data_IF_492802920093
#
_entry.id   IF_492802920093
#
_cell.length_a   1.000
_cell.length_b   1.000
_cell.length_c   1.000
_cell.angle_alpha   90.00
_cell.angle_beta   90.00
_cell.angle_gamma   90.00
#
_symmetry.space_group_name_H-M   'P 1'
#
loop_
_entity.id
_entity.type
_entity.pdbx_description
1 polymer ?
#
# COMPACT_ATOMS: atom_id res chain seq x y z
N UNK A 1 1.63 12.08 22.28
CA UNK A 1 2.86 12.18 22.82
C UNK A 1 3.93 11.24 21.72
N UNK A 2 2.99 10.45 20.53
CA UNK A 2 3.86 9.95 19.92
C UNK A 2 4.87 10.60 18.90
N UNK A 3 3.95 12.09 19.18
CA UNK A 3 5.05 13.03 18.01
C UNK A 3 6.66 13.25 18.98
N UNK A 4 6.62 13.40 19.82
CA UNK A 4 8.39 13.63 20.48
C UNK A 4 9.07 12.59 20.35
N UNK A 5 8.70 11.05 20.04
CA UNK A 5 9.56 10.04 20.14
C UNK A 5 10.19 9.30 18.45
N UNK A 6 9.22 9.84 17.68
CA UNK A 6 9.37 9.26 15.82
C UNK A 6 9.68 10.47 15.68
N UNK A 7 9.71 11.95 16.03
CA UNK A 7 11.06 12.98 15.29
C UNK A 7 12.05 12.65 16.13
N UNK A 8 12.64 12.20 17.47
CA UNK A 8 13.74 11.81 17.63
C UNK A 8 14.22 10.53 17.16
N UNK A 9 14.01 9.50 16.77
CA UNK A 9 14.63 8.97 15.68
C UNK A 9 14.55 8.78 14.37
N UNK A 10 13.64 9.80 13.93
CA UNK A 10 13.79 10.30 12.39
C UNK A 10 15.05 11.45 12.94
N UNK A 11 15.36 11.78 13.62
CA UNK A 11 16.81 13.00 13.57
C UNK A 11 18.05 12.20 13.75
N UNK A 12 17.68 10.96 14.33
CA UNK A 12 19.37 10.07 14.07
C UNK A 12 19.20 9.19 12.68
N UNK A 13 18.45 9.05 12.14
CA UNK A 13 18.52 8.97 11.11
C UNK A 13 19.30 9.70 9.87
N UNK A 14 19.12 11.09 9.62
CA UNK A 14 19.85 12.15 9.27
C UNK A 14 21.12 11.91 9.22
N UNK A 15 21.49 11.41 11.00
CA UNK A 15 23.02 11.35 10.76
C UNK A 15 23.85 9.76 10.73
N UNK A 16 22.83 8.88 10.22
CA UNK A 16 23.67 7.54 9.65
C UNK A 16 23.92 7.60 8.69
N UNK A 17 22.94 8.47 7.44
CA UNK A 17 23.19 8.75 6.38
C UNK A 17 24.60 9.78 6.09
N UNK A 18 25.38 9.95 7.29
CA UNK A 18 26.70 10.96 7.38
C UNK A 18 27.67 9.72 7.03
N UNK A 19 27.55 8.48 7.48
CA UNK A 19 28.44 7.81 7.58
C UNK A 19 29.66 7.06 6.89
N UNK A 20 30.65 8.70 7.26
CA UNK A 20 32.14 8.69 7.02
C UNK A 20 32.95 7.53 7.31
N UNK A 21 32.94 6.87 5.92
CA UNK A 21 33.85 5.78 5.95
C UNK A 21 35.07 5.81 5.15
N UNK A 22 36.55 5.98 5.37
CA UNK A 22 37.02 6.73 4.60
C UNK A 22 37.78 4.71 3.91
N UNK A 23 37.06 5.27 2.61
CA UNK A 23 37.58 4.51 1.57
C UNK A 23 36.83 4.96 0.19
N UNK A 24 37.72 4.43 -0.78
CA UNK A 24 37.56 5.03 -2.53
C UNK A 24 36.04 5.08 -2.94
N UNK A 25 35.36 4.37 -2.04
CA UNK A 25 33.97 4.73 -2.48
C UNK A 25 33.25 5.89 -1.96
N UNK A 26 33.59 6.86 -1.68
CA UNK A 26 32.93 8.00 -0.78
C UNK A 26 32.14 8.87 -1.53
N UNK A 27 33.27 9.10 -2.81
CA UNK A 27 32.89 10.17 -3.39
C UNK A 27 31.45 9.68 -4.09
N UNK A 28 31.23 8.32 -4.43
CA UNK A 28 29.95 8.22 -5.34
C UNK A 28 28.55 7.57 -3.50
N UNK A 29 28.85 7.34 -2.78
CA UNK A 29 27.87 7.81 -2.11
C UNK A 29 27.64 8.88 -1.65
N UNK A 30 28.11 9.92 -0.88
CA UNK A 30 28.04 11.16 -1.28
C UNK A 30 27.21 11.92 -2.38
N UNK A 31 27.54 11.12 -3.52
CA UNK A 31 27.15 12.30 -4.96
C UNK A 31 25.17 11.33 -4.65
N UNK A 32 25.49 9.95 -4.23
CA UNK A 32 23.75 9.33 -4.06
C UNK A 32 23.19 9.99 -3.09
N UNK A 33 23.65 10.41 -2.21
CA UNK A 33 22.93 11.12 -0.58
C UNK A 33 22.25 12.70 -1.21
N UNK A 34 23.36 13.60 -2.12
CA UNK A 34 23.27 14.61 -2.71
C UNK A 34 22.25 14.52 -3.31
N UNK A 35 21.74 13.52 -4.06
CA UNK A 35 20.77 12.97 -5.13
C UNK A 35 19.51 12.61 -4.07
N UNK A 36 19.41 11.83 -3.64
CA UNK A 36 18.30 11.32 -2.28
C UNK A 36 17.43 12.92 -2.01
N UNK A 37 18.88 13.87 -1.09
CA UNK A 37 18.87 15.02 -0.72
C UNK A 37 17.78 15.67 -1.37
N UNK A 38 17.88 16.11 -2.67
CA UNK A 38 17.69 17.11 -3.53
C UNK A 38 16.17 16.10 -3.97
N UNK A 39 15.87 15.18 -4.17
CA UNK A 39 14.71 14.50 -4.39
C UNK A 39 14.85 13.82 -5.74
N UNK A 40 16.21 13.42 -6.53
CA UNK A 40 16.35 12.75 -7.49
C UNK A 40 16.51 11.38 -7.45
N UNK A 41 15.34 10.80 -7.38
CA UNK A 41 14.83 9.55 -6.60
C UNK A 41 15.31 8.34 -8.16
N UNK A 42 14.76 8.88 -9.07
CA UNK A 42 15.47 8.64 -10.52
C UNK A 42 16.49 8.00 -10.65
N UNK A 43 17.40 8.91 -10.64
CA UNK A 43 18.70 8.80 -10.63
C UNK A 43 19.10 8.27 -9.44
N UNK A 44 18.98 8.11 -8.19
CA UNK A 44 19.37 7.00 -7.25
C UNK A 44 19.57 5.60 -7.87
N UNK A 45 18.23 5.26 -8.47
CA UNK A 45 17.68 4.28 -8.85
C UNK A 45 18.48 3.53 -10.43
N UNK A 46 18.96 4.74 -10.63
CA UNK A 46 19.35 4.45 -12.14
C UNK A 46 21.09 4.01 -11.78
N UNK A 47 21.51 4.55 -10.60
CA UNK A 47 22.90 4.57 -10.37
C UNK A 47 22.89 3.07 -9.60
N UNK A 48 22.56 2.92 -8.62
CA UNK A 48 22.94 2.07 -7.80
C UNK A 48 22.41 0.60 -8.36
N UNK A 49 20.61 0.65 -8.25
CA UNK A 49 20.07 -0.72 -8.93
C UNK A 49 20.73 -1.85 -9.13
N UNK A 50 21.88 -1.61 -10.35
CA UNK A 50 22.05 -2.27 -11.30
C UNK A 50 23.12 -3.17 -10.56
N UNK A 51 24.03 -2.58 -9.59
CA UNK A 51 25.76 -2.65 -8.81
C UNK A 51 25.33 -3.20 -7.62
N UNK A 52 24.32 -2.64 -6.70
CA UNK A 52 23.74 -2.77 -5.01
C UNK A 52 24.22 -4.38 -4.83
N UNK A 53 24.82 -3.95 -3.49
CA UNK A 53 25.54 -5.27 -3.08
C UNK A 53 25.57 -5.21 -1.78
N UNK A 54 25.79 -3.83 -1.38
CA UNK A 54 25.87 -3.72 0.10
C UNK A 54 24.57 -2.83 0.94
N UNK A 55 24.97 -3.39 2.20
CA UNK A 55 23.39 -2.51 2.90
C UNK A 55 23.40 -1.20 2.84
N UNK A 56 24.74 -0.20 2.31
CA UNK A 56 24.08 1.08 2.54
C UNK A 56 23.33 1.35 0.74
N UNK A 57 24.05 0.68 -0.02
CA UNK A 57 23.08 0.53 -1.26
C UNK A 57 21.84 -0.02 -1.35
N UNK A 58 21.27 -1.28 -0.51
CA UNK A 58 20.18 -1.40 -0.23
C UNK A 58 19.28 -0.13 0.34
N UNK A 59 20.12 0.12 1.79
CA UNK A 59 18.95 1.88 1.70
C UNK A 59 18.92 2.81 1.05
N UNK A 60 20.03 3.33 0.32
CA UNK A 60 19.40 4.14 -0.98
C UNK A 60 18.79 3.90 -1.61
N UNK A 61 18.79 2.43 -2.03
CA UNK A 61 17.42 2.06 -2.67
C UNK A 61 15.96 2.28 -2.01
N UNK A 62 15.81 1.85 -0.93
CA UNK A 62 15.01 1.60 -0.33
C UNK A 62 14.30 3.08 -0.03
N UNK A 63 15.12 3.76 0.05
CA UNK A 63 14.67 5.26 0.41
C UNK A 63 14.48 5.83 -0.81
N UNK A 64 15.39 5.75 -1.89
CA UNK A 64 15.07 6.69 -3.30
C UNK A 64 13.47 5.80 -3.85
N UNK A 65 12.94 4.69 -3.91
CA UNK A 65 12.09 4.01 -3.80
C UNK A 65 10.86 4.74 -3.41
N UNK A 66 11.01 4.62 -1.91
CA UNK A 66 10.46 5.45 -0.93
C UNK A 66 9.95 6.81 -1.52
N UNK A 67 10.71 7.83 -2.10
CA UNK A 67 10.87 9.16 -2.40
C UNK A 67 10.14 9.31 -3.82
N UNK A 68 9.86 8.03 -4.71
CA UNK A 68 9.43 7.91 -5.83
C UNK A 68 8.05 7.55 -5.46
N UNK A 69 7.75 6.68 -4.65
CA UNK A 69 6.10 6.68 -4.41
C UNK A 69 5.72 7.81 -3.63
N UNK A 70 6.12 9.00 -3.52
CA UNK A 70 5.95 10.52 -3.48
C UNK A 70 5.90 11.08 -2.02
N UNK A 71 6.67 9.74 -1.25
CA UNK A 71 6.30 9.32 0.10
C UNK A 71 7.93 9.63 0.90
N UNK A 72 8.34 10.27 0.61
CA UNK A 72 9.80 10.52 1.39
C UNK A 72 10.23 10.98 2.55
N UNK A 73 10.69 10.66 3.23
CA UNK A 73 11.24 10.60 4.43
C UNK A 73 10.56 12.07 5.33
N UNK A 74 10.69 13.46 4.39
CA UNK A 74 10.48 14.45 4.90
C UNK A 74 8.81 14.88 4.97
N UNK A 75 8.57 14.05 3.41
CA UNK A 75 6.72 13.46 3.79
C UNK A 75 6.32 13.31 4.63
N UNK A 76 7.11 12.16 5.45
CA UNK A 76 6.32 11.01 6.46
C UNK A 76 6.36 12.08 7.67
N UNK A 77 7.71 12.76 8.13
CA UNK A 77 7.41 13.57 9.44
C UNK A 77 6.29 15.07 9.06
N UNK A 78 5.82 15.48 7.94
CA UNK A 78 5.06 16.21 7.86
C UNK A 78 3.21 15.03 8.08
N UNK A 79 3.28 14.63 6.92
CA UNK A 79 2.15 13.47 7.74
C UNK A 79 1.85 13.35 9.31
N UNK A 80 2.76 12.66 9.71
CA UNK A 80 2.33 12.64 11.05
C UNK A 80 2.50 13.70 12.03
N UNK A 81 3.27 15.03 11.44
CA UNK A 81 2.89 16.17 12.63
C UNK A 81 1.32 16.66 12.10
N UNK A 82 0.62 16.41 10.96
CA UNK A 82 -0.59 16.54 10.38
C UNK A 82 -1.79 16.37 10.70
N UNK A 83 -1.17 14.65 11.33
CA UNK A 83 -2.67 13.84 11.47
C UNK A 83 -2.65 14.08 13.02
N UNK A 84 -2.92 15.35 13.84
CA UNK A 84 -3.16 15.75 15.02
C UNK A 84 -4.08 14.42 16.02
N UNK A 85 -3.12 14.49 17.94
CA UNK A 85 -2.88 13.53 18.47
C UNK A 85 -4.29 13.47 18.95
N UNK A 86 -5.63 14.32 18.61
CA UNK A 86 -6.75 14.73 19.60
C UNK A 86 -7.87 14.75 18.95
N UNK A 87 -8.37 13.99 18.16
CA UNK A 87 -9.52 13.70 17.15
C UNK A 87 -9.55 12.21 17.26
N UNK A 88 -11.15 11.50 17.02
CA UNK A 88 -11.50 10.22 16.16
C UNK A 88 -11.04 10.72 14.53
N UNK A 89 -10.28 11.87 14.25
CA UNK A 89 -10.14 11.94 12.68
C UNK A 89 -8.98 11.22 12.10
N UNK A 90 -7.74 11.11 13.01
CA UNK A 90 -6.50 11.24 13.14
C UNK A 90 -6.21 10.39 12.03
N UNK A 91 -6.57 8.87 12.23
CA UNK A 91 -6.67 7.99 11.06
C UNK A 91 -6.77 8.45 9.72
N UNK A 92 -8.35 9.15 9.22
CA UNK A 92 -8.55 9.52 8.35
C UNK A 92 -7.57 10.72 7.54
N UNK A 93 -7.00 11.50 8.47
CA UNK A 93 -6.29 12.70 8.31
C UNK A 93 -4.93 11.85 7.73
N UNK A 94 -4.38 10.65 8.32
CA UNK A 94 -2.91 10.05 8.07
C UNK A 94 -3.31 9.72 6.23
N UNK A 95 -4.47 8.79 6.14
CA UNK A 95 -5.07 8.41 5.09
C UNK A 95 -4.94 9.49 3.53
N UNK A 96 -5.65 10.83 4.45
CA UNK A 96 -5.65 11.56 3.02
C UNK A 96 -4.55 12.28 2.48
N UNK A 97 -3.83 12.07 4.08
CA UNK A 97 -2.88 12.91 3.46
C UNK A 97 -1.73 12.25 2.94
N UNK A 98 -1.18 10.89 2.75
CA UNK A 98 -1.27 10.06 1.76
C UNK A 98 -1.41 9.90 0.40
N UNK A 99 -2.80 9.68 0.47
CA UNK A 99 -3.31 9.86 -0.74
C UNK A 99 -3.28 11.02 -1.70
N UNK A 100 -3.20 12.18 -0.71
CA UNK A 100 -3.13 13.57 -1.55
C UNK A 100 -1.60 13.41 -2.25
N UNK A 101 -0.58 13.00 -1.65
CA UNK A 101 1.02 12.53 -1.94
C UNK A 101 1.43 11.92 -2.61
N UNK A 102 0.99 10.69 -2.70
CA UNK A 102 1.29 8.88 -3.56
C UNK A 102 1.31 9.82 -4.89
N UNK A 103 2.35 8.84 -5.28
CA UNK A 103 2.38 8.96 -7.01
C UNK A 103 1.32 7.43 -7.62
N UNK A 104 1.35 8.37 -8.75
CA UNK A 104 0.58 6.43 -9.60
C UNK A 104 1.58 5.49 -9.34
N UNK A 105 2.52 4.89 -9.06
CA UNK A 105 3.48 4.28 -9.22
C UNK A 105 3.53 3.72 -7.67
N UNK A 106 2.59 4.08 -6.48
CA UNK A 106 3.29 4.12 -5.09
C UNK A 106 3.45 2.74 -4.34
N UNK A 107 2.33 2.56 -4.88
CA UNK A 107 2.13 1.05 -4.35
C UNK A 107 3.34 -0.35 -4.63
N UNK A 108 3.58 0.07 -6.05
CA UNK A 108 4.90 -0.49 -6.66
C UNK A 108 6.19 -0.12 -6.50
N UNK A 109 6.56 0.97 -5.78
CA UNK A 109 7.85 1.46 -5.35
C UNK A 109 7.90 1.57 -3.75
N UNK A 110 6.98 1.52 -3.48
CA UNK A 110 6.56 1.20 -1.76
C UNK A 110 6.98 -0.95 -1.46
N UNK A 111 6.58 -1.08 -2.10
CA UNK A 111 6.79 -2.44 -2.40
C UNK A 111 8.03 -2.68 -2.64
N UNK A 112 8.61 -2.00 -3.72
CA UNK A 112 10.77 -2.22 -3.78
C UNK A 112 11.24 -1.72 -2.47
N UNK A 113 10.64 -0.76 -2.31
CA UNK A 113 11.27 -0.46 -0.98
C UNK A 113 11.28 -1.34 0.10
N UNK A 114 10.56 -1.67 0.63
CA UNK A 114 9.74 -2.64 1.61
C UNK A 114 11.45 -3.81 1.15
N UNK A 115 10.72 -4.28 0.05
CA UNK A 115 11.74 -5.42 -0.33
C UNK A 115 13.49 -4.88 -0.38
N UNK A 116 13.90 -4.02 -0.63
CA UNK A 116 15.30 -3.59 -0.26
C UNK A 116 15.43 -3.58 1.29
N UNK A 117 15.04 -2.56 2.10
CA UNK A 117 14.58 -3.00 3.58
C UNK A 117 14.98 -4.42 4.23
N UNK A 118 13.96 -5.11 3.78
CA UNK A 118 14.34 -6.71 3.58
C UNK A 118 15.52 -7.44 3.42
N UNK A 119 16.19 -6.92 2.55
CA UNK A 119 17.34 -7.26 1.69
C UNK A 119 18.79 -6.93 3.63
N UNK A 120 18.72 -6.16 3.93
CA UNK A 120 19.14 -5.17 5.37
C UNK A 120 18.74 -6.11 6.47
N UNK A 121 17.89 -6.36 6.82
CA UNK A 121 17.34 -6.63 8.15
C UNK A 121 16.89 -7.88 8.32
N UNK A 122 16.20 -8.82 7.09
CA UNK A 122 15.75 -9.86 6.49
C UNK A 122 14.61 -9.90 7.58
N UNK A 123 14.38 -11.25 8.13
CA UNK A 123 13.16 -11.46 8.89
C UNK A 123 13.54 -11.29 10.79
N UNK A 124 14.48 -10.52 10.79
CA UNK A 124 14.86 -10.01 11.83
C UNK A 124 13.82 -8.95 12.99
N UNK A 125 12.83 -7.99 12.02
CA UNK A 125 11.76 -6.84 12.15
C UNK A 125 10.75 -7.64 13.10
N UNK A 126 10.16 -8.87 12.77
CA UNK A 126 9.05 -9.83 13.18
C UNK A 126 9.82 -11.10 13.88
N UNK A 127 10.59 -11.22 14.52
CA UNK A 127 11.23 -12.29 15.54
C UNK A 127 11.07 -11.79 16.82
N UNK A 128 10.01 -11.79 17.74
CA UNK A 128 10.09 -11.57 18.89
C UNK A 128 11.57 -11.32 20.04
N UNK A 129 12.59 -12.03 19.55
CA UNK A 129 13.83 -12.48 20.47
C UNK A 129 15.04 -11.98 19.27
N UNK A 130 14.53 -11.24 18.42
CA UNK A 130 15.53 -10.48 17.96
C UNK A 130 16.73 -9.96 18.23
N UNK A 131 18.18 -9.73 18.41
CA UNK A 131 18.87 -8.96 19.11
C UNK A 131 19.54 -7.88 17.97
N UNK A 132 18.68 -6.89 17.70
CA UNK A 132 18.63 -5.53 16.57
C UNK A 132 19.74 -4.88 17.15
N UNK A 133 20.90 -4.06 16.04
CA UNK A 133 21.59 -3.20 16.52
C UNK A 133 20.97 -2.07 16.32
N UNK A 134 20.91 -0.64 16.71
CA UNK A 134 20.36 0.57 16.89
C UNK A 134 19.97 1.34 15.24
N UNK A 135 20.75 1.22 14.62
CA UNK A 135 20.87 0.95 12.44
C UNK A 135 19.51 0.18 12.12
N UNK A 136 19.61 -1.18 12.68
CA UNK A 136 18.37 -2.48 12.42
C UNK A 136 17.10 -1.91 13.04
N UNK A 137 17.54 -1.59 14.34
CA UNK A 137 16.00 -0.50 14.50
C UNK A 137 15.21 0.51 13.74
N UNK A 138 15.95 1.58 13.93
CA UNK A 138 15.84 2.19 12.68
C UNK A 138 15.35 1.34 10.73
N UNK A 139 15.90 0.82 10.79
CA UNK A 139 15.60 0.13 9.48
C UNK A 139 14.06 -0.73 9.89
N UNK A 140 14.34 -1.27 10.73
CA UNK A 140 12.56 -2.23 10.59
C UNK A 140 11.40 -1.13 10.94
N UNK A 141 11.68 0.38 11.88
CA UNK A 141 10.78 1.54 11.92
C UNK A 141 10.19 1.45 10.37
N UNK A 142 11.86 1.86 9.19
CA UNK A 142 11.11 2.53 8.04
C UNK A 142 10.20 0.92 6.87
N UNK A 143 10.77 -0.30 7.49
CA UNK A 143 10.28 -0.93 7.07
C UNK A 143 8.79 -0.98 7.58
N UNK A 144 8.60 -1.18 8.44
CA UNK A 144 6.87 -0.67 8.54
C UNK A 144 6.19 0.67 8.30
N UNK A 145 6.84 1.45 8.29
CA UNK A 145 6.46 2.47 8.20
C UNK A 145 5.60 2.69 5.97
N UNK A 146 7.27 2.27 5.47
CA UNK A 146 6.80 1.70 4.06
C UNK A 146 5.25 0.68 3.95
N UNK A 147 5.27 -0.39 4.90
CA UNK A 147 4.47 -0.99 4.88
C UNK A 147 2.92 -0.38 5.36
N UNK A 148 2.96 0.75 6.05
CA UNK A 148 1.61 0.87 7.01
C UNK A 148 1.31 2.33 5.57
N UNK A 149 2.53 3.02 4.87
CA UNK A 149 2.05 4.00 3.90
C UNK A 149 1.39 3.16 2.58
N UNK A 150 1.78 1.69 2.18
CA UNK A 150 1.19 0.43 1.30
C UNK A 150 0.01 0.63 1.74
N UNK A 151 -0.57 0.18 2.94
CA UNK A 151 -1.69 -0.03 3.36
C UNK A 151 -2.82 1.48 3.15
N UNK A 152 -2.49 2.70 3.77
CA UNK A 152 -2.58 3.59 3.43
C UNK A 152 -3.14 3.90 1.95
N UNK A 153 -1.94 3.89 1.26
CA UNK A 153 -1.97 3.54 -0.43
C UNK A 153 -3.06 3.12 -0.70
N UNK A 154 -3.48 1.87 -0.34
CA UNK A 154 -4.53 0.77 -0.59
C UNK A 154 -5.94 1.39 -0.53
N UNK A 155 -6.25 1.54 0.83
CA UNK A 155 -7.33 2.35 1.27
C UNK A 155 -7.76 3.48 0.63
N UNK A 156 -6.56 4.31 0.25
CA UNK A 156 -7.02 5.15 -0.95
C UNK A 156 -7.44 4.97 -2.06
N UNK A 157 -7.28 3.70 -2.53
CA UNK A 157 -7.95 3.59 -3.64
C UNK A 157 -8.66 3.19 -3.71
N UNK A 158 -9.41 2.41 -2.47
CA UNK A 158 -10.85 1.34 -2.26
C UNK A 158 -11.96 2.40 -1.98
N UNK A 159 -11.46 3.36 -1.28
CA UNK A 159 -12.60 4.04 -1.37
C UNK A 159 -12.83 6.04 -1.87
N UNK A 160 -13.92 6.55 -2.12
CA UNK A 160 -13.39 7.87 -2.31
C UNK A 160 -13.32 8.92 -1.10
N UNK A 161 -14.59 8.31 -0.12
CA UNK A 161 -14.43 9.22 1.38
C UNK A 161 -14.30 7.99 2.40
N UNK A 162 -13.05 8.27 2.72
CA UNK A 162 -12.26 7.87 4.20
C UNK A 162 -13.15 8.04 5.34
N UNK A 163 -13.93 9.07 5.46
CA UNK A 163 -14.24 9.56 6.97
C UNK A 163 -15.20 8.73 7.29
N UNK A 164 -15.93 7.30 6.62
CA UNK A 164 -16.68 6.54 6.68
C UNK A 164 -15.95 5.32 7.97
N UNK A 165 -14.42 5.73 7.70
CA UNK A 165 -14.06 4.37 8.38
C UNK A 165 -13.88 4.55 9.92
N UNK A 166 -14.06 6.08 10.71
CA UNK A 166 -13.90 6.41 11.65
C UNK A 166 -15.59 7.55 12.37
N UNK A 167 -16.68 7.25 11.32
CA UNK A 167 -17.56 7.80 11.70
C UNK A 167 -18.64 6.64 12.27
N UNK A 168 -19.12 7.37 13.76
CA UNK A 168 -20.14 6.55 14.30
C UNK A 168 -21.35 7.12 13.53
N UNK A 169 -21.65 7.05 12.15
CA UNK A 169 -23.05 7.65 11.61
C UNK A 169 -22.83 6.64 10.17
N UNK A 170 -24.12 6.04 10.52
CA UNK A 170 -24.81 5.82 8.84
C UNK A 170 -24.94 6.43 7.83
N UNK A 171 -23.23 6.83 7.20
CA UNK A 171 -22.70 7.41 6.03
C UNK A 171 -22.02 6.08 5.42
N UNK A 172 -22.18 5.92 4.14
CA UNK A 172 -21.54 4.35 3.48
C UNK A 172 -20.59 5.53 1.91
N UNK A 173 -19.63 4.71 2.00
CA UNK A 173 -18.71 5.00 0.64
C UNK A 173 -19.40 3.77 -0.35
N UNK A 174 -19.76 4.58 -1.67
CA UNK A 174 -20.33 3.35 -2.27
C UNK A 174 -19.32 2.54 -3.51
N UNK A 175 -18.02 3.28 -3.66
CA UNK A 175 -16.99 2.90 -3.96
C UNK A 175 -16.05 2.06 -3.17
N UNK A 176 -16.06 1.97 -1.79
CA UNK A 176 -15.74 1.11 -0.57
C UNK A 176 -16.73 0.24 -0.13
N UNK A 177 -18.31 0.33 -0.68
CA UNK A 177 -18.55 -0.56 -0.32
C UNK A 177 -18.78 -1.60 -1.94
N UNK A 178 -18.76 -1.12 -2.84
CA UNK A 178 -18.82 -1.72 -4.13
C UNK A 178 -16.98 -2.69 -4.18
N UNK A 179 -15.65 -2.21 -3.91
CA UNK A 179 -14.78 -2.35 -3.87
C UNK A 179 -14.76 -3.77 -2.31
N UNK A 180 -15.03 -3.88 -1.80
CA UNK A 180 -15.45 -5.16 -0.79
C UNK A 180 -16.43 -6.31 -1.24
N UNK A 181 -17.20 -5.48 -1.99
CA UNK A 181 -18.38 -6.63 -2.56
C UNK A 181 -17.63 -7.02 -3.69
N UNK A 182 -16.09 -6.59 -4.51
CA UNK A 182 -15.56 -6.91 -5.42
C UNK A 182 -15.11 -8.43 -4.83
N UNK A 183 -14.14 -8.16 -3.92
CA UNK A 183 -13.27 -9.03 -2.66
C UNK A 183 -13.83 -10.17 -2.33
N UNK A 184 -15.34 -9.68 -2.21
CA UNK A 184 -16.47 -11.25 -1.43
C UNK A 184 -16.46 -12.17 -2.52
N UNK A 185 -17.32 -11.05 -3.73
CA UNK A 185 -17.55 -12.25 -5.02
C UNK A 185 -16.50 -12.70 -5.38
N UNK A 186 -14.73 -12.47 -5.36
CA UNK A 186 -13.85 -12.67 -5.77
C UNK A 186 -13.06 -14.28 -5.25
N UNK A 187 -13.30 -14.26 -3.79
CA UNK A 187 -13.30 -14.99 -2.99
C UNK A 187 -14.10 -16.04 -2.81
N UNK A 188 -15.07 -16.23 -2.66
CA UNK A 188 -16.42 -17.06 -3.19
C UNK A 188 -16.27 -17.24 -4.52
N UNK A 189 -15.42 -17.73 -5.19
CA UNK A 189 -15.01 -18.22 -6.80
C UNK A 189 -15.86 -17.74 -7.51
N UNK A 190 -16.74 -16.46 -7.16
CA UNK A 190 -17.90 -15.97 -8.43
C UNK A 190 -18.77 -16.59 -8.57
N UNK A 191 -19.51 -17.29 -7.59
CA UNK A 191 -20.20 -18.21 -7.42
C UNK A 191 -21.38 -18.30 -6.47
N UNK A 192 -21.25 -17.08 -5.54
CA UNK A 192 -22.32 -16.97 -4.34
C UNK A 192 -23.32 -16.11 -4.71
N UNK A 193 -24.52 -16.58 -4.89
CA UNK A 193 -25.73 -15.76 -4.68
C UNK A 193 -25.92 -14.97 -4.08
N UNK A 194 -25.53 -14.65 -2.82
CA UNK A 194 -25.44 -14.23 -1.70
C UNK A 194 -24.75 -12.88 -1.32
N UNK A 195 -24.10 -12.22 -2.09
CA UNK A 195 -23.38 -11.23 -2.57
C UNK A 195 -24.49 -10.15 -2.61
N UNK A 196 -24.29 -8.86 -1.41
CA UNK A 196 -25.47 -8.30 -1.32
C UNK A 196 -25.97 -7.08 -2.55
N UNK A 197 -24.78 -7.26 -3.09
CA UNK A 197 -24.56 -6.26 -4.11
C UNK A 197 -24.57 -6.57 -5.38
N UNK A 198 -24.90 -5.84 -6.57
CA UNK A 198 -25.14 -6.02 -7.74
C UNK A 198 -23.80 -6.08 -8.56
N UNK A 199 -23.74 -7.16 -9.02
CA UNK A 199 -22.63 -7.84 -9.82
C UNK A 199 -22.64 -8.19 -11.16
N UNK A 200 -22.44 -7.55 -12.20
CA UNK A 200 -22.28 -8.27 -13.53
C UNK A 200 -20.99 -8.32 -14.25
N UNK A 201 -21.33 -9.70 -13.88
CA UNK A 201 -19.90 -10.33 -14.85
C UNK A 201 -20.28 -11.25 -16.21
N UNK A 202 -19.78 -11.01 -17.32
CA UNK A 202 -20.43 -10.96 -18.39
C UNK A 202 -19.62 -12.60 -19.04
N UNK A 203 -17.79 -13.06 -17.58
CA UNK A 203 -17.75 -14.18 -18.05
C UNK A 203 -16.44 -14.01 -19.30
N UNK A 204 -15.97 -13.01 -19.78
CA UNK A 204 -14.84 -12.17 -20.93
C UNK A 204 -13.80 -12.12 -19.73
N UNK A 205 -12.45 -12.31 -20.63
CA UNK A 205 -11.32 -11.74 -20.09
C UNK A 205 -10.72 -10.84 -20.84
N UNK A 206 -9.85 -10.14 -19.82
CA UNK A 206 -9.01 -8.79 -20.51
C UNK A 206 -7.79 -9.10 -20.92
N UNK A 207 -6.71 -8.94 -21.54
CA UNK A 207 -5.35 -9.31 -21.44
C UNK A 207 -4.52 -7.79 -21.69
N UNK A 208 -4.04 -7.22 -20.71
CA UNK A 208 -3.52 -6.00 -20.89
C UNK A 208 -1.90 -6.50 -21.32
N UNK A 209 -1.49 -6.21 -22.62
CA UNK A 209 -0.16 -6.34 -23.89
C UNK A 209 0.74 -5.88 -22.80
N UNK A 210 0.85 -4.86 -22.30
CA UNK A 210 2.02 -4.27 -21.82
C UNK A 210 2.81 -4.85 -20.25
N UNK A 211 1.62 -5.96 -19.91
CA UNK A 211 2.39 -6.87 -18.52
C UNK A 211 2.03 -8.43 -19.03
N UNK A 212 1.16 -8.23 -20.55
CA UNK A 212 0.89 -9.49 -20.55
C UNK A 212 0.11 -10.58 -19.34
N UNK A 213 -0.58 -9.82 -18.53
CA UNK A 213 -1.80 -10.42 -17.30
C UNK A 213 -3.42 -10.25 -17.96
N UNK A 214 -3.99 -11.38 -17.30
CA UNK A 214 -4.90 -11.60 -18.11
C UNK A 214 -6.32 -11.80 -16.68
N UNK A 215 -7.11 -10.67 -17.05
CA UNK A 215 -8.22 -10.66 -15.57
C UNK A 215 -9.59 -10.68 -15.90
N UNK A 216 -10.40 -10.84 -15.46
CA UNK A 216 -12.28 -11.30 -15.49
C UNK A 216 -12.58 -9.83 -14.91
N UNK A 217 -13.01 -8.70 -16.06
CA UNK A 217 -13.65 -7.49 -15.26
C UNK A 217 -15.17 -7.99 -15.03
N UNK A 218 -15.11 -7.31 -13.96
CA UNK A 218 -16.38 -7.40 -13.07
C UNK A 218 -16.83 -6.01 -12.89
N UNK A 219 -18.71 -5.43 -13.00
CA UNK A 219 -18.86 -4.36 -12.71
C UNK A 219 -19.91 -4.21 -11.76
N UNK A 220 -19.91 -3.75 -10.57
CA UNK A 220 -20.64 -3.57 -9.73
C UNK A 220 -21.44 -2.25 -10.17
N UNK A 221 -22.75 -2.22 -9.21
CA UNK A 221 -23.61 -1.21 -9.12
C UNK A 221 -23.89 -0.64 -7.81
N UNK A 222 -23.71 -0.11 -7.29
CA UNK A 222 -23.96 0.75 -5.58
C UNK A 222 -24.88 1.62 -5.83
N UNK A 223 -25.10 2.30 -4.86
CA UNK A 223 -25.95 3.85 -5.00
C UNK A 223 -26.42 4.76 -6.09
N UNK A 224 -26.64 3.89 -7.36
CA UNK A 224 -26.71 3.99 -8.76
C UNK A 224 -25.29 4.58 -9.41
N UNK A 225 -24.13 4.24 -8.38
CA UNK A 225 -23.01 4.39 -9.02
C UNK A 225 -22.35 2.87 -9.88
N UNK A 226 -21.60 3.29 -10.28
CA UNK A 226 -21.00 2.15 -11.11
C UNK A 226 -19.53 1.93 -11.59
N UNK A 227 -19.00 0.79 -10.88
CA UNK A 227 -17.74 0.49 -10.69
C UNK A 227 -16.50 -0.25 -11.19
N UNK A 228 -15.76 -0.86 -12.55
CA UNK A 228 -15.13 -1.73 -12.77
C UNK A 228 -14.11 -2.19 -12.39
N UNK A 229 -14.14 -3.41 -11.85
CA UNK A 229 -12.95 -3.99 -10.96
C UNK A 229 -12.23 -5.03 -11.68
N UNK A 230 -11.04 -5.38 -11.42
CA UNK A 230 -10.57 -7.14 -12.04
C UNK A 230 -10.37 -7.64 -11.04
N UNK A 231 -11.02 -8.96 -11.11
CA UNK A 231 -10.30 -10.60 -10.57
C UNK A 231 -9.38 -11.11 -11.43
N UNK A 232 -8.25 -11.51 -10.59
CA UNK A 232 -7.15 -12.33 -10.19
C UNK A 232 -7.54 -13.87 -11.18
N UNK A 233 -6.63 -14.50 -11.80
CA UNK A 233 -6.77 -15.98 -12.01
C UNK A 233 -6.33 -16.58 -10.49
N UNK A 234 -6.33 -15.78 -9.71
CA UNK A 234 -5.99 -16.40 -8.06
C UNK A 234 -7.49 -16.15 -7.15
N UNK A 235 -8.52 -15.77 -7.75
CA UNK A 235 -9.38 -15.22 -7.45
C UNK A 235 -9.65 -14.20 -5.96
N UNK A 236 -9.00 -13.17 -6.18
CA UNK A 236 -8.12 -12.00 -5.64
C UNK A 236 -8.70 -10.58 -6.55
N UNK A 237 -9.28 -9.92 -6.04
CA UNK A 237 -9.04 -8.48 -6.64
C UNK A 237 -7.89 -7.87 -6.66
N UNK A 238 -8.03 -7.37 -7.94
CA UNK A 238 -6.36 -6.45 -7.99
C UNK A 238 -6.51 -4.91 -7.87
N UNK A 239 -6.11 -4.25 -7.42
CA UNK A 239 -5.89 -2.96 -7.31
C UNK A 239 -6.04 -2.56 -8.53
N UNK A 240 -6.88 -0.97 -9.03
CA UNK A 240 -7.21 -0.66 -10.00
C UNK A 240 -6.78 1.31 -9.56
N UNK A 241 -6.25 1.97 -11.07
CA UNK A 241 -6.57 3.20 -10.61
C UNK A 241 -6.73 3.79 -11.71
N UNK A 242 -7.98 4.76 -12.11
CA UNK A 242 -8.14 5.48 -13.43
C UNK A 242 -8.41 4.18 -14.47
N UNK A 243 -8.81 4.70 -15.82
CA UNK A 243 -8.93 3.55 -17.06
C UNK A 243 -7.80 3.71 -17.66
N UNK A 244 -7.35 2.97 -18.11
CA UNK A 244 -6.56 2.44 -19.63
C UNK A 244 -7.23 1.47 -20.51
N UNK A 245 -6.58 1.80 -21.88
CA UNK A 245 -6.76 0.33 -23.09
C UNK A 245 -6.13 -0.84 -22.41
N UNK A 246 -6.31 -2.11 -23.19
CA UNK A 246 -5.36 -2.96 -22.91
C UNK A 246 -3.98 -2.86 -23.83
N UNK A 247 -4.38 -1.96 -25.14
CA UNK A 247 -2.85 -1.67 -25.66
C UNK A 247 -1.60 -1.45 -24.98
N UNK A 248 -2.09 -0.18 -23.34
CA UNK A 248 -1.22 0.51 -23.29
C UNK A 248 -1.25 1.12 -22.60
N UNK A 249 -0.89 0.90 -21.15
CA UNK A 249 -1.24 1.84 -19.83
C UNK A 249 -1.05 3.34 -19.67
N UNK A 250 0.09 3.69 -20.97
CA UNK A 250 -0.11 4.93 -21.38
C UNK A 250 -1.03 5.75 -21.61
N UNK A 251 -2.07 4.88 -21.90
CA UNK A 251 -3.19 5.69 -22.19
C UNK A 251 -4.29 6.04 -20.76
N UNK A 252 -3.39 5.88 -19.78
CA UNK A 252 -4.65 6.49 -18.40
C UNK A 252 -5.21 7.52 -18.64
N UNK A 253 -6.62 7.20 -18.51
CA UNK A 253 -7.65 8.66 -18.45
C UNK A 253 -7.92 8.69 -16.90
N UNK A 254 -7.28 9.58 -16.21
CA UNK A 254 -7.53 9.87 -14.96
C UNK A 254 -9.29 10.60 -15.04
N UNK A 255 -10.05 9.76 -13.97
CA UNK A 255 -11.19 10.46 -13.78
C UNK A 255 -11.29 12.10 -12.81
N UNK A 256 -11.52 12.91 -13.64
CA UNK A 256 -11.38 14.08 -12.81
C UNK A 256 -13.32 13.41 -12.16
N UNK A 257 -13.86 14.69 -11.17
CA UNK A 257 -15.22 14.37 -10.38
C UNK A 257 -16.06 14.58 -11.53
N UNK A 258 -15.79 14.41 -12.90
CA UNK A 258 -17.16 14.48 -14.06
C UNK A 258 -17.04 13.24 -14.81
N UNK A 259 -16.44 12.25 -14.42
CA UNK A 259 -15.90 11.01 -15.34
C UNK A 259 -16.35 9.91 -14.72
N UNK A 260 -17.61 9.42 -14.93
CA UNK A 260 -18.10 7.96 -14.33
C UNK A 260 -18.01 6.66 -15.44
N UNK A 261 -17.91 5.54 -14.91
CA UNK A 261 -17.48 4.35 -15.56
C UNK A 261 -18.42 4.22 -16.81
N UNK A 262 -19.50 5.14 -16.83
CA UNK A 262 -21.20 4.97 -17.14
C UNK A 262 -21.06 6.19 -18.35
N UNK A 263 -19.95 7.36 -17.94
CA UNK A 263 -20.19 8.23 -19.07
C UNK A 263 -18.32 7.89 -19.92
N UNK A 264 -17.52 7.04 -19.87
CA UNK A 264 -16.75 6.41 -21.00
C UNK A 264 -17.31 5.55 -21.53
N UNK A 265 -18.26 4.53 -21.50
CA UNK A 265 -18.84 3.12 -22.30
C UNK A 265 -19.82 4.06 -22.96
N UNK A 266 -20.01 4.78 -22.76
CA UNK A 266 -21.21 5.68 -23.84
C UNK A 266 -20.39 7.06 -24.71
N UNK A 267 -18.73 6.98 -24.73
CA UNK A 267 -18.54 8.15 -25.58
C UNK A 267 -17.74 7.18 -26.91
N UNK A 268 -18.36 7.88 -27.90
CA UNK A 268 -18.62 7.00 -29.41
C UNK A 268 -17.08 6.96 -29.90
N UNK A 269 -16.21 8.26 -29.53
CA UNK A 269 -15.31 8.13 -30.20
C UNK A 269 -14.12 7.32 -29.82
N UNK A 270 -14.25 7.06 -28.53
CA UNK A 270 -13.01 5.95 -27.70
C UNK A 270 -13.50 4.55 -28.18
N UNK A 271 -13.31 4.03 -29.49
CA UNK A 271 -13.31 2.85 -29.86
C UNK A 271 -12.30 2.02 -29.22
N UNK A 272 -11.42 2.45 -28.39
CA UNK A 272 -10.82 1.34 -27.39
C UNK A 272 -11.25 1.02 -26.49
N UNK A 273 -11.84 -0.60 -25.93
CA UNK A 273 -12.21 -1.05 -24.90
C UNK A 273 -10.98 0.02 -23.39
N UNK A 274 -11.54 0.80 -23.40
CA UNK A 274 -11.40 1.02 -22.00
C UNK A 274 -12.03 0.15 -20.46
N UNK A 275 -10.81 0.32 -19.61
CA UNK A 275 -11.14 -1.11 -18.04
C UNK A 275 -10.20 -0.48 -16.95
N UNK A 276 -10.51 -0.49 -16.21
CA UNK A 276 -10.18 -0.23 -14.37
C UNK A 276 -8.67 -0.62 -14.93
N UNK A 277 -7.68 0.37 -14.59
CA UNK A 277 -6.35 0.06 -15.07
C UNK A 277 -5.57 -0.71 -13.84
N UNK A 278 -4.84 -2.26 -13.59
CA UNK A 278 -3.91 -2.39 -12.83
C UNK A 278 -3.26 -1.36 -12.20
N UNK A 279 -2.77 -1.03 -10.82
CA UNK A 279 -1.74 -0.73 -10.71
C UNK A 279 -0.73 -0.78 -10.56
N UNK A 280 0.05 -2.15 -10.65
CA UNK A 280 0.95 -2.80 -11.11
C UNK A 280 1.66 -2.64 -12.50
N UNK A 281 1.70 -1.76 -12.47
CA UNK A 281 2.28 -1.47 -14.25
C UNK A 281 3.59 -2.02 -14.65
N UNK A 282 3.96 -3.72 -13.94
CA UNK A 282 5.26 -4.17 -14.50
C UNK A 282 5.25 -4.18 -16.00
N UNK A 283 6.20 -3.81 -16.55
CA UNK A 283 6.54 -3.72 -18.28
C UNK A 283 7.25 -4.79 -18.04
N UNK A 284 6.81 -5.58 -19.75
CA UNK A 284 7.54 -6.47 -19.99
C UNK A 284 8.87 -5.64 -20.61
N UNK A 285 10.31 -5.79 -19.87
CA UNK A 285 10.85 -5.71 -20.79
C UNK A 285 11.66 -7.18 -21.37
N UNK A 286 11.57 -6.25 -22.97
CA UNK A 286 12.20 -7.80 -23.58
C UNK A 286 13.21 -8.78 -23.57
N UNK A 287 12.78 -9.56 -23.02
CA UNK A 287 13.17 -10.95 -22.16
C UNK A 287 13.47 -11.09 -20.60
N UNK A 288 12.58 -11.03 -20.18
CA UNK A 288 12.04 -11.23 -18.50
C UNK A 288 10.55 -11.54 -18.51
N UNK A 289 10.22 -12.56 -17.93
CA UNK A 289 9.21 -13.65 -17.45
C UNK A 289 8.72 -12.19 -16.69
N UNK A 290 7.23 -11.69 -16.83
CA UNK A 290 6.87 -11.41 -16.02
C UNK A 290 6.78 -11.91 -14.49
N UNK A 291 7.72 -11.50 -13.61
CA UNK A 291 7.48 -12.11 -12.22
C UNK A 291 7.03 -11.80 -11.19
N UNK A 292 6.69 -10.18 -11.29
CA UNK A 292 5.71 -9.75 -9.97
C UNK A 292 4.75 -10.25 -10.07
N UNK A 293 3.92 -10.67 -8.52
CA UNK A 293 2.79 -10.87 -8.38
C UNK A 293 1.93 -9.93 -8.71
N UNK A 294 0.47 -9.67 -8.99
CA UNK A 294 -0.24 -8.79 -8.84
C UNK A 294 -0.62 -7.90 -7.43
N UNK A 295 -0.62 -6.53 -7.42
CA UNK A 295 -0.40 -6.18 -6.11
C UNK A 295 -2.27 -6.69 -6.04
N UNK A 296 -2.45 -6.99 -5.23
CA UNK A 296 -4.06 -7.58 -4.84
C UNK A 296 -4.44 -6.68 -3.23
N UNK A 297 -5.44 -6.30 -3.75
CA UNK A 297 -6.01 -5.85 -1.88
C UNK A 297 -5.76 -6.10 -0.47
N UNK A 298 -6.13 -7.34 -0.64
CA UNK A 298 -5.94 -8.86 0.09
C UNK A 298 -4.36 -8.42 0.42
N UNK A 299 -3.76 -9.05 -0.44
CA UNK A 299 -2.13 -9.09 -0.19
C UNK A 299 -1.70 -7.75 0.25
N UNK A 300 -2.11 -6.69 0.02
CA UNK A 300 -1.66 -4.76 0.51
C UNK A 300 -1.91 -5.17 2.08
N UNK A 301 -2.82 -5.53 2.60
CA UNK A 301 -3.76 -5.37 3.52
C UNK A 301 -3.19 -6.34 4.59
N UNK A 302 -3.46 -7.81 4.09
CA UNK A 302 -2.95 -8.79 4.78
C UNK A 302 -1.74 -8.84 5.51
N UNK A 303 -0.45 -8.57 4.12
CA UNK A 303 0.84 -8.47 4.68
C UNK A 303 1.05 -7.42 5.35
N UNK A 304 0.54 -6.23 5.14
CA UNK A 304 1.08 -5.39 6.26
C UNK A 304 0.34 -5.58 7.72
N UNK A 305 -0.75 -5.85 7.56
CA UNK A 305 -1.82 -6.62 9.36
C UNK A 305 -0.53 -7.27 9.74
N UNK A 306 0.69 -8.13 8.79
CA UNK A 306 0.82 -9.50 9.65
C UNK A 306 2.49 -9.06 9.48
N UNK A 307 3.15 -8.54 8.38
CA UNK A 307 4.42 -8.02 8.80
C UNK A 307 4.96 -6.98 8.99
N UNK A 308 4.09 -5.87 8.83
CA UNK A 308 4.02 -4.75 8.97
C UNK A 308 3.89 -4.08 10.46
N UNK A 309 2.78 -4.31 10.71
CA UNK A 309 2.72 -4.16 12.38
C UNK A 309 3.83 -4.53 12.93
N UNK A 310 4.01 -5.60 13.33
CA UNK A 310 5.57 -6.60 13.97
C UNK A 310 6.63 -5.86 13.52
N UNK A 311 6.86 -5.04 12.16
CA UNK A 311 8.17 -4.60 11.63
C UNK A 311 8.03 -3.02 12.94
N UNK A 312 7.28 -2.31 13.29
CA UNK A 312 6.98 -1.40 13.86
C UNK A 312 7.24 -1.87 15.18
N UNK A 313 6.55 -2.59 15.94
CA UNK A 313 6.30 -3.30 17.10
C UNK A 313 8.18 -3.39 17.78
N UNK A 314 8.81 -3.33 17.21
CA UNK A 314 9.85 -3.57 17.68
C UNK A 314 11.16 -2.40 17.81
N UNK A 315 10.63 -1.47 17.24
CA UNK A 315 11.15 -0.19 17.58
C UNK A 315 10.30 0.76 18.05
N UNK A 316 9.08 0.34 18.37
CA UNK A 316 7.77 0.85 19.16
C UNK A 316 8.12 1.32 20.63
N UNK A 317 7.52 2.14 21.24
CA UNK A 317 6.91 2.32 22.95
C UNK A 317 6.27 0.99 23.30
N UNK A 318 5.88 0.77 24.05
CA UNK A 318 4.91 -0.04 24.60
C UNK A 318 3.39 0.43 24.54
N UNK A 319 3.32 1.53 24.49
CA UNK A 319 1.97 2.04 24.07
C UNK A 319 1.91 2.07 22.75
N UNK A 320 2.43 1.87 21.77
CA UNK A 320 2.21 1.85 20.29
C UNK A 320 2.50 0.41 19.99
N UNK A 321 2.73 -0.71 20.82
CA UNK A 321 2.29 -2.00 20.59
C UNK A 321 1.42 -2.46 20.76
N UNK A 322 0.43 -1.60 21.93
CA UNK A 322 -1.12 -1.77 22.72
C UNK A 322 -1.56 -1.14 21.90
N UNK A 323 -1.66 -0.19 21.29
CA UNK A 323 -2.40 -0.17 19.98
C UNK A 323 -2.27 -1.37 18.65
N UNK A 324 -1.26 -1.00 18.56
CA UNK A 324 -1.37 -2.24 17.15
C UNK A 324 -1.75 -3.41 17.92
N UNK A 325 -1.66 -3.99 18.89
CA UNK A 325 -2.19 -5.50 18.92
C UNK A 325 -3.84 -5.13 19.47
N UNK A 326 -4.31 -4.02 19.46
CA UNK A 326 -5.71 -3.66 20.12
C UNK A 326 -6.49 -3.82 18.53
N UNK A 327 -5.32 -3.02 17.60
CA UNK A 327 -6.19 -2.97 16.10
C UNK A 327 -5.98 -4.66 15.58
N UNK A 328 -4.94 -5.24 15.58
CA UNK A 328 -4.77 -6.39 15.38
C UNK A 328 -6.13 -7.56 15.59
N UNK A 329 -5.79 -7.52 17.07
CA UNK A 329 -7.31 -7.78 18.10
C UNK A 329 -8.53 -7.94 17.25
N UNK A 330 -8.96 -6.54 16.70
CA UNK A 330 -9.96 -6.34 16.06
C UNK A 330 -10.11 -6.56 14.83
N UNK A 331 -9.21 -6.77 13.93
CA UNK A 331 -9.67 -7.67 12.63
C UNK A 331 -9.15 -8.47 12.78
N UNK A 332 -8.83 -9.47 13.87
CA UNK A 332 -9.15 -10.73 13.88
C UNK A 332 -10.51 -11.41 14.46
N UNK A 333 -10.89 -10.28 14.85
CA UNK A 333 -12.99 -10.48 15.64
C UNK A 333 -12.71 -10.82 16.83
N UNK A 334 -11.92 -10.24 17.25
CA UNK A 334 -11.62 -10.22 18.90
C UNK A 334 -12.21 -9.27 19.61
N UNK A 335 -11.92 -9.06 21.08
CA UNK A 335 -12.10 -8.17 21.95
C UNK A 335 -10.49 -7.86 22.45
N UNK A 336 -9.83 -6.50 22.34
CA UNK A 336 -9.37 -6.20 23.33
C UNK A 336 -9.32 -5.63 24.39
N UNK A 337 -7.99 -6.54 25.93
CA UNK A 337 -8.74 -6.05 27.18
C UNK A 337 -7.33 -4.88 27.97
N UNK A 338 -6.82 -4.41 27.15
CA UNK A 338 -5.72 -3.46 27.41
C UNK A 338 -4.25 -4.05 28.02
N UNK A 339 -4.28 -5.49 27.81
CA UNK A 339 -3.02 -6.56 28.23
C UNK A 339 -3.16 -7.55 27.19
N UNK A 340 -4.58 -8.09 26.75
CA UNK A 340 -4.58 -8.92 25.92
C UNK A 340 -5.49 -9.38 25.19
N UNK A 341 -5.30 -9.86 23.49
CA UNK A 341 -6.29 -10.34 22.66
C UNK A 341 -6.99 -11.47 23.34
N UNK A 342 -8.50 -11.70 22.99
CA UNK A 342 -8.58 -13.33 23.21
C UNK A 342 -8.97 -13.86 21.94
N UNK A 343 -8.00 -13.48 20.74
CA UNK A 343 -7.76 -14.40 19.70
C UNK A 343 -5.82 -14.17 20.14
N UNK A 344 -5.38 -15.45 19.15
CA UNK A 344 -3.78 -15.35 19.29
C UNK A 344 -3.50 -14.22 18.25
N UNK A 345 -2.59 -13.58 18.77
CA UNK A 345 -1.95 -12.42 18.10
C UNK A 345 -0.89 -12.75 17.28
N UNK A 346 -0.01 -13.78 17.19
CA UNK A 346 0.50 -15.33 16.39
C UNK A 346 -0.25 -15.45 15.67
N UNK A 347 -1.59 -15.13 15.68
CA UNK A 347 -2.40 -15.72 13.84
C UNK A 347 -2.12 -14.90 12.91
N UNK A 348 -1.78 -15.04 11.63
CA UNK A 348 -1.56 -14.28 10.41
C UNK A 348 -3.24 -14.42 9.92
N UNK A 349 -3.37 -12.76 9.80
CA UNK A 349 -5.15 -12.50 9.36
C UNK A 349 -5.00 -12.82 8.18
N UNK A 350 -6.38 -12.97 7.65
CA UNK A 350 -6.55 -13.42 6.70
C UNK A 350 -7.48 -12.35 6.23
N UNK A 351 -7.77 -12.80 4.20
CA UNK A 351 -8.33 -11.67 3.87
C UNK A 351 -10.13 -11.47 4.04
N UNK A 352 -10.21 -12.88 4.60
CA UNK A 352 -12.25 -13.10 4.95
C UNK A 352 -11.92 -12.30 5.91
N UNK A 353 -11.05 -12.09 6.74
CA UNK A 353 -10.82 -11.39 8.03
C UNK A 353 -10.96 -9.60 7.89
N UNK A 354 -9.67 -9.41 7.14
CA UNK A 354 -9.98 -8.07 6.55
C UNK A 354 -11.69 -7.59 6.15
N UNK A 355 -11.87 -8.26 5.07
CA UNK A 355 -13.32 -7.84 4.35
C UNK A 355 -14.33 -7.76 5.68
N UNK A 356 -14.42 -8.66 7.10
CA UNK A 356 -15.28 -8.55 7.74
C UNK A 356 -15.16 -7.73 8.27
N UNK A 357 -14.01 -6.93 8.92
CA UNK A 357 -13.61 -6.15 9.59
C UNK A 357 -13.95 -4.51 8.94
N UNK A 358 -13.58 -4.16 7.84
CA UNK A 358 -14.20 -3.02 6.96
C UNK A 358 -15.52 -3.18 6.58
N UNK A 359 -16.63 -4.26 6.12
CA UNK A 359 -17.59 -4.54 6.50
C UNK A 359 -18.47 -3.88 7.60
N UNK A 360 -17.85 -4.16 8.71
CA UNK A 360 -18.55 -4.05 9.91
C UNK A 360 -18.70 -2.53 10.29
N UNK A 361 -17.64 -1.92 9.93
CA UNK A 361 -17.44 -0.37 10.35
C UNK A 361 -17.81 0.28 8.98
N UNK A 362 -18.40 0.06 8.21
CA UNK A 362 -18.42 0.77 6.86
C UNK A 362 -20.63 0.80 6.84
N UNK A 363 -20.80 1.71 7.45
CA UNK A 363 -22.38 1.55 7.79
C UNK A 363 -23.48 2.33 7.03
#
# INVERSE_FOLDING_TARGET
MIKKMLISSLVAVALVLTGCGEDSGGVDKLETQQMLDNGDFNGVISRVEATASSDSDYLALAAAYMGKAGLALPDLIDIILNSDDTGDDAFVTFIDQVDTKKSSSALNDLEKSSGYYKKIVEEKCSATDANLSYSQKDICLFLGLSQTMKVATAIGYLADDISVLTADINTSDAKLTASLCAMKYAIDGRSDTNVTCSVTDNNESITFLDSNRTYSPIVISENGETFEFLITDKNSTAITSSFCSTESFSTRIALDQNITFDTLSSYSDYNASYHACPVNETLLVVGDAASEADITTADVIVSALNEGTDSIGVAASEDMQQSIDEFKCEVLGGTYNYSSCDKSLDQNVTEQQVITYLNTNNN
#
